data_IF_014780748638
#
_entry.id   IF_014780748638
#
_cell.length_a   1.000
_cell.length_b   1.000
_cell.length_c   1.000
_cell.angle_alpha   90.00
_cell.angle_beta   90.00
_cell.angle_gamma   90.00
#
_symmetry.space_group_name_H-M   'P 1'
#
loop_
_entity.id
_entity.type
_entity.pdbx_description
1 polymer ?
#
# COMPACT_ATOMS: atom_id res chain seq x y z
N UNK A 1 -9.54 -0.95 4.53
CA UNK A 1 -9.13 0.47 4.50
C UNK A 1 -9.71 1.40 3.23
N UNK A 2 -10.09 1.88 3.12
CA UNK A 2 -10.67 2.60 1.97
C UNK A 2 -9.32 3.62 1.37
N UNK A 3 -8.76 4.18 2.17
CA UNK A 3 -8.01 5.08 2.09
C UNK A 3 -6.86 5.03 1.57
N UNK A 4 -6.31 3.70 2.84
CA UNK A 4 -4.89 2.93 2.11
C UNK A 4 -5.05 2.49 1.05
N UNK A 5 -6.24 1.47 0.56
CA UNK A 5 -6.25 1.00 -0.93
C UNK A 5 -6.40 2.00 -2.27
N UNK A 6 -7.14 3.84 -1.94
CA UNK A 6 -6.55 3.84 -2.85
C UNK A 6 -5.56 5.21 -2.79
N UNK A 7 -4.52 5.16 -1.94
CA UNK A 7 -3.46 5.76 -1.38
C UNK A 7 -1.98 4.94 -2.25
N UNK A 8 -2.62 3.56 -1.93
CA UNK A 8 -1.25 3.06 -2.12
C UNK A 8 -0.91 2.57 -3.50
N UNK A 9 0.54 2.44 -3.67
CA UNK A 9 0.72 1.98 -5.05
C UNK A 9 -0.06 0.76 -6.15
N UNK A 10 0.07 -0.15 -4.93
CA UNK A 10 -0.67 -1.33 -5.47
C UNK A 10 -2.62 -1.04 -5.31
N UNK A 11 -3.11 -0.30 -5.65
CA UNK A 11 -4.08 0.01 -5.26
C UNK A 11 -5.33 -0.97 -4.26
N UNK A 12 -4.73 -1.67 -3.30
CA UNK A 12 -5.44 -2.25 -2.87
C UNK A 12 -5.15 -2.21 -0.86
N UNK A 13 -5.86 -2.81 -0.13
CA UNK A 13 -5.12 -3.50 1.19
C UNK A 13 -4.83 -4.70 1.30
N UNK A 14 -3.29 -4.82 2.13
CA UNK A 14 -2.91 -6.34 2.40
C UNK A 14 -3.61 -6.91 2.72
N UNK A 15 -3.72 -8.27 2.69
CA UNK A 15 -4.44 -9.38 3.68
C UNK A 15 -3.41 -9.98 4.57
N UNK A 16 -4.44 -10.84 5.26
CA UNK A 16 -3.69 -11.79 6.61
C UNK A 16 -2.62 -12.41 5.78
N UNK A 17 -2.70 -13.29 5.13
CA UNK A 17 -1.62 -14.23 4.09
C UNK A 17 -0.95 -13.38 3.99
N UNK A 18 -0.65 -12.02 2.71
CA UNK A 18 0.65 -11.57 2.64
C UNK A 18 1.56 -10.99 3.80
N UNK A 19 0.61 -10.27 4.73
CA UNK A 19 1.44 -9.98 6.31
C UNK A 19 2.38 -11.68 7.12
N UNK A 20 1.34 -12.19 7.42
CA UNK A 20 1.89 -13.48 7.39
C UNK A 20 2.88 -14.45 6.78
N UNK A 21 2.49 -14.61 5.41
CA UNK A 21 3.54 -15.11 4.38
C UNK A 21 5.20 -13.99 4.65
N UNK A 22 5.34 -12.82 4.72
CA UNK A 22 6.51 -11.75 5.06
C UNK A 22 6.91 -12.14 6.26
N UNK A 23 6.40 -12.01 7.36
CA UNK A 23 6.56 -12.59 8.70
C UNK A 23 7.14 -14.16 9.00
N UNK A 24 6.77 -15.23 7.88
CA UNK A 24 7.73 -16.04 7.69
C UNK A 24 8.52 -16.12 6.98
N UNK A 25 8.87 -15.49 5.85
CA UNK A 25 9.75 -15.04 5.18
C UNK A 25 10.67 -15.00 6.21
N UNK A 26 10.79 -13.89 7.28
CA UNK A 26 11.61 -12.72 8.18
C UNK A 26 12.20 -13.71 9.32
N UNK A 27 11.14 -15.14 9.79
CA UNK A 27 11.52 -15.68 10.80
C UNK A 27 11.90 -16.95 10.12
N UNK A 28 11.93 -17.43 9.13
CA UNK A 28 12.92 -18.58 8.51
C UNK A 28 14.10 -18.41 8.21
N UNK A 29 15.54 -19.62 7.39
CA UNK A 29 16.67 -19.55 7.26
C UNK A 29 16.73 -18.66 5.94
N UNK A 30 15.32 -18.27 5.35
CA UNK A 30 15.44 -17.52 3.61
C UNK A 30 15.81 -15.97 4.40
N UNK A 31 15.66 -15.74 5.62
CA UNK A 31 15.96 -14.63 5.93
C UNK A 31 17.45 -14.47 7.02
N UNK A 32 18.19 -15.79 6.68
CA UNK A 32 19.43 -15.74 7.68
C UNK A 32 20.01 -14.36 7.78
N UNK A 33 20.64 -13.75 6.62
CA UNK A 33 21.37 -12.74 6.30
C UNK A 33 20.42 -11.33 6.86
N UNK A 34 19.04 -11.13 6.73
CA UNK A 34 18.30 -9.94 7.04
C UNK A 34 18.39 -9.71 8.93
N UNK A 35 19.02 -8.53 9.14
CA UNK A 35 18.89 -8.23 10.40
C UNK A 35 18.64 -6.72 10.36
N UNK A 36 18.56 -6.17 11.35
CA UNK A 36 18.35 -4.74 12.37
C UNK A 36 17.08 -3.77 11.26
N UNK A 37 16.28 -4.63 10.09
CA UNK A 37 15.09 -3.94 9.54
C UNK A 37 13.70 -3.79 9.76
N UNK A 38 13.37 -3.24 9.08
CA UNK A 38 11.89 -3.09 9.26
C UNK A 38 10.97 -3.24 7.85
N UNK A 39 10.51 -4.04 7.57
CA UNK A 39 10.24 -4.79 6.50
C UNK A 39 8.51 -4.27 6.34
N UNK A 40 8.43 -3.61 5.75
CA UNK A 40 7.08 -2.66 4.95
C UNK A 40 5.93 -3.84 3.78
N UNK A 41 5.10 -4.09 4.41
CA UNK A 41 3.83 -5.34 4.07
C UNK A 41 2.77 -4.47 4.02
N UNK A 42 2.61 -3.29 2.93
CA UNK A 42 1.52 -2.48 2.66
C UNK A 42 0.92 -1.82 1.98
N UNK A 43 1.66 -2.49 0.67
CA UNK A 43 0.79 -1.92 -0.35
C UNK A 43 1.89 -1.57 -1.28
N UNK A 44 2.94 -0.63 -0.72
CA UNK A 44 4.19 0.19 -1.07
C UNK A 44 3.36 1.80 -0.89
N UNK A 45 2.38 1.63 0.36
CA UNK A 45 1.77 2.63 1.45
C UNK A 45 3.13 3.41 1.75
N UNK A 46 3.84 3.25 2.23
CA UNK A 46 4.86 4.01 3.12
C UNK A 46 5.85 4.83 2.50
N UNK A 47 6.18 4.34 0.75
CA UNK A 47 6.75 5.76 -0.04
C UNK A 47 5.45 6.58 -0.39
N UNK A 48 5.12 6.69 -0.29
CA UNK A 48 3.94 8.01 -0.04
C UNK A 48 3.91 9.13 0.54
N UNK A 49 4.32 9.75 0.00
CA UNK A 49 4.75 11.62 0.43
C UNK A 49 3.39 12.51 0.28
N UNK A 50 2.69 11.96 -0.61
CA UNK A 50 1.71 12.72 -1.02
C UNK A 50 -0.05 11.81 -1.37
N UNK A 51 -0.99 12.35 -1.32
CA UNK A 51 -1.84 11.55 -1.83
C UNK A 51 -2.10 11.31 -3.32
N UNK A 52 -1.82 9.91 -3.66
CA UNK A 52 -2.28 9.46 -5.04
C UNK A 52 -2.99 10.33 -6.28
N UNK A 53 -2.85 10.63 -7.19
CA UNK A 53 -3.02 11.93 -8.07
C UNK A 53 -3.36 10.68 -9.20
N UNK A 54 -3.98 10.90 -10.30
CA UNK A 54 -4.40 10.51 -11.66
C UNK A 54 -4.74 12.30 -12.40
N UNK A 55 -4.38 12.51 -13.57
CA UNK A 55 -5.20 13.18 -14.54
C UNK A 55 -6.27 12.81 -15.36
N UNK A 56 -7.05 13.70 -15.02
CA UNK A 56 -8.39 14.16 -15.54
C UNK A 56 -8.67 15.18 -16.19
N UNK A 57 -9.29 15.51 -17.51
CA UNK A 57 -8.73 16.78 -18.35
C UNK A 57 -7.97 17.72 -18.32
N UNK A 58 -6.60 17.01 -18.28
CA UNK A 58 -5.31 17.65 -17.96
C UNK A 58 -5.21 18.47 -16.34
N UNK A 59 -5.61 17.79 -15.57
CA UNK A 59 -5.78 18.25 -13.99
C UNK A 59 -5.39 17.15 -13.41
N UNK A 60 -4.74 17.57 -12.30
CA UNK A 60 -4.04 16.53 -11.35
C UNK A 60 -5.38 16.09 -10.54
N UNK A 61 -6.04 15.26 -10.20
CA UNK A 61 -7.16 14.99 -9.37
C UNK A 61 -6.85 13.98 -8.28
N UNK A 62 -7.36 14.26 -7.32
CA UNK A 62 -6.90 12.86 -5.85
C UNK A 62 -7.92 11.76 -6.34
N UNK A 63 -7.25 10.52 -6.14
CA UNK A 63 -7.96 9.57 -5.85
C UNK A 63 -8.60 8.86 -5.26
N UNK A 64 -8.59 9.34 -4.41
CA UNK A 64 -9.83 9.67 -2.80
C UNK A 64 -10.97 10.44 -3.68
N UNK A 65 -11.32 11.55 -3.72
CA UNK A 65 -11.76 12.40 -4.77
C UNK A 65 -13.13 11.34 -5.58
N UNK A 66 -12.57 10.58 -5.84
CA UNK A 66 -13.49 9.91 -6.71
C UNK A 66 -13.86 8.25 -6.35
N UNK A 67 -13.21 8.16 -5.50
CA UNK A 67 -13.51 6.70 -4.48
C UNK A 67 -14.87 7.29 -3.61
N UNK A 68 -14.60 8.70 -2.87
CA UNK A 68 -16.03 8.82 -2.20
C UNK A 68 -16.87 9.59 -2.85
N UNK A 69 -16.78 9.70 -3.84
CA UNK A 69 -18.22 9.90 -4.78
C UNK A 69 -18.94 8.63 -5.49
N UNK A 70 -18.02 7.64 -5.16
CA UNK A 70 -18.87 6.73 -6.20
C UNK A 70 -20.06 5.66 -4.38
N UNK A 71 -19.79 6.58 -3.56
CA UNK A 71 -20.47 5.64 -2.38
C UNK A 71 -21.55 6.71 -2.32
N UNK A 72 -22.44 7.82 -2.48
CA UNK A 72 -23.43 8.42 -2.70
C UNK A 72 -24.57 8.43 -3.54
#
# INVERSE_FOLDING_TARGET
LKWNEANAPLQKNVTIEEVGNSAMYLLSDLASGVTGEVHYVDAGYNIMGMCAVEEVDSKAVMVWDRFSKTEN
#
